data_IF_881986396771
#
_entry.id   IF_881986396771
#
_cell.length_a   1.000
_cell.length_b   1.000
_cell.length_c   1.000
_cell.angle_alpha   90.00
_cell.angle_beta   90.00
_cell.angle_gamma   90.00
#
_symmetry.space_group_name_H-M   'P 1'
#
loop_
_entity.id
_entity.type
_entity.pdbx_description
1 polymer ?
#
# COMPACT_ATOMS: atom_id res chain seq x y z
N UNK A 1 16.97 14.34 15.00
CA UNK A 1 15.66 14.26 16.41
C UNK A 1 14.82 15.06 15.64
N UNK A 2 14.05 14.06 15.55
CA UNK A 2 12.84 14.78 15.31
C UNK A 2 11.97 14.31 16.51
N UNK A 3 11.15 15.74 16.80
CA UNK A 3 10.14 15.82 17.66
C UNK A 3 8.75 15.75 17.34
N UNK A 4 7.89 15.13 17.43
CA UNK A 4 6.74 15.30 17.29
C UNK A 4 6.29 16.58 17.75
N UNK A 5 6.07 17.36 16.93
CA UNK A 5 5.17 18.68 17.47
C UNK A 5 3.35 18.13 17.92
N UNK A 6 3.36 18.75 19.63
CA UNK A 6 2.40 18.56 20.27
C UNK A 6 1.29 18.81 18.91
N UNK A 7 -0.02 17.36 18.98
CA UNK A 7 -1.25 17.41 18.38
C UNK A 7 -1.59 18.81 18.12
N UNK A 8 -1.66 19.37 16.78
CA UNK A 8 -1.63 20.75 16.06
C UNK A 8 -3.03 20.98 16.50
N UNK A 9 -3.46 22.53 17.07
CA UNK A 9 -5.15 22.55 17.33
C UNK A 9 -5.90 22.28 15.72
N UNK A 10 -7.14 21.83 16.71
CA UNK A 10 -8.22 21.43 15.46
C UNK A 10 -8.39 22.30 14.53
N UNK A 11 -8.83 22.12 13.50
CA UNK A 11 -9.16 23.57 12.16
C UNK A 11 -8.28 24.44 11.78
N UNK A 12 -6.68 24.00 11.81
CA UNK A 12 -5.63 24.84 11.22
C UNK A 12 -5.53 25.24 10.09
N UNK A 13 -6.36 24.39 9.25
CA UNK A 13 -6.43 24.91 7.61
C UNK A 13 -8.22 25.22 7.61
N UNK A 14 -9.06 26.11 7.76
CA UNK A 14 -10.15 25.58 7.80
C UNK A 14 -10.82 26.11 6.52
N UNK A 15 -10.02 26.49 5.94
CA UNK A 15 -9.67 27.15 3.96
C UNK A 15 -9.15 26.10 3.02
N UNK A 16 -8.80 24.95 3.91
CA UNK A 16 -7.78 24.04 3.23
C UNK A 16 -8.87 23.46 1.78
N UNK A 17 -8.70 23.49 0.39
CA UNK A 17 -9.39 22.81 -0.79
C UNK A 17 -8.62 21.98 -1.16
N UNK A 18 -7.54 21.61 -0.72
CA UNK A 18 -6.26 20.79 -1.31
C UNK A 18 -5.67 20.19 0.08
N UNK A 19 -5.45 18.62 0.52
CA UNK A 19 -4.78 18.43 1.55
C UNK A 19 -3.66 17.05 0.92
N UNK A 20 -2.59 16.96 1.03
CA UNK A 20 -2.20 16.44 0.87
C UNK A 20 -1.21 15.64 2.07
N UNK A 21 -1.64 13.93 2.29
CA UNK A 21 -0.69 13.50 3.30
C UNK A 21 0.48 12.48 3.20
N UNK A 22 1.35 12.34 3.72
CA UNK A 22 2.39 11.60 3.33
C UNK A 22 3.37 11.04 4.12
N UNK A 23 3.82 9.90 4.32
CA UNK A 23 4.60 9.55 4.98
C UNK A 23 4.20 8.85 6.32
N UNK A 24 5.23 8.78 7.18
CA UNK A 24 5.03 8.34 8.89
C UNK A 24 4.04 9.82 9.60
N UNK A 25 3.22 9.41 10.33
CA UNK A 25 2.29 10.64 10.72
C UNK A 25 1.85 10.05 11.72
N UNK A 26 1.54 10.68 12.99
CA UNK A 26 0.52 10.31 14.58
C UNK A 26 -1.03 10.57 13.41
N UNK A 27 -1.57 9.78 14.02
CA UNK A 27 -3.44 9.46 13.69
C UNK A 27 -3.97 11.11 14.65
N UNK A 28 -3.22 11.30 15.49
CA UNK A 28 -3.84 13.09 16.17
C UNK A 28 -3.73 14.19 15.26
N UNK A 29 -2.75 13.92 14.22
CA UNK A 29 -1.82 15.32 13.53
C UNK A 29 -2.92 15.08 12.08
N UNK A 30 -3.21 13.67 11.61
CA UNK A 30 -4.25 13.41 10.17
C UNK A 30 -5.46 13.56 10.61
N UNK A 31 -5.98 13.45 11.60
CA UNK A 31 -7.46 13.61 12.29
C UNK A 31 -7.00 15.86 12.75
N UNK A 32 -6.33 15.67 12.99
CA UNK A 32 -6.21 17.33 13.09
C UNK A 32 -6.33 18.02 11.74
N UNK A 33 -5.38 17.99 10.88
CA UNK A 33 -5.42 18.15 9.53
C UNK A 33 -6.98 17.95 8.81
N UNK A 34 -7.31 16.79 8.68
CA UNK A 34 -8.61 16.03 8.45
C UNK A 34 -10.03 16.65 8.88
N UNK A 35 -9.86 17.08 9.62
CA UNK A 35 -11.24 17.78 10.26
C UNK A 35 -11.09 19.15 10.21
N UNK A 36 -11.03 19.35 8.79
CA UNK A 36 -11.07 20.83 8.33
C UNK A 36 -12.35 21.58 8.93
N UNK A 37 -11.85 22.72 9.45
CA UNK A 37 -13.63 23.36 9.78
C UNK A 37 -14.81 23.39 8.90
N UNK A 38 -14.57 23.21 8.16
CA UNK A 38 -15.35 23.30 6.78
C UNK A 38 -15.28 22.06 5.71
N UNK A 39 -15.74 21.01 6.02
CA UNK A 39 -15.49 20.38 4.98
C UNK A 39 -15.78 19.90 3.89
N UNK A 40 -16.92 20.53 3.71
CA UNK A 40 -17.33 20.66 2.34
C UNK A 40 -16.59 22.27 1.24
N UNK A 41 -15.24 22.38 1.44
CA UNK A 41 -14.25 23.42 0.99
C UNK A 41 -13.23 22.21 0.31
N UNK A 42 -13.15 20.94 0.96
CA UNK A 42 -12.11 20.12 0.65
C UNK A 42 -12.41 19.77 -1.13
N UNK A 43 -11.92 19.99 -1.69
CA UNK A 43 -11.68 19.60 -3.46
C UNK A 43 -10.83 18.33 -3.84
N UNK A 44 -9.86 18.26 -3.15
CA UNK A 44 -8.82 17.48 -3.60
C UNK A 44 -8.28 16.98 -2.24
N UNK A 45 -7.85 15.41 -2.55
CA UNK A 45 -7.11 14.99 -1.28
C UNK A 45 -6.49 13.69 -1.73
N UNK A 46 -5.13 13.92 -1.23
CA UNK A 46 -4.32 12.70 -1.82
C UNK A 46 -3.22 12.12 -0.55
N UNK A 47 -3.93 11.14 -0.72
CA UNK A 47 -2.96 10.09 0.68
C UNK A 47 -2.25 9.20 0.10
N UNK A 48 -0.89 9.17 0.52
CA UNK A 48 0.45 9.07 -0.48
C UNK A 48 1.45 8.41 0.65
N UNK A 49 1.06 7.20 0.39
CA UNK A 49 1.83 5.84 1.16
C UNK A 49 2.02 6.67 2.86
N UNK A 50 0.50 6.60 3.27
CA UNK A 50 -0.05 7.00 4.72
C UNK A 50 0.48 5.57 5.53
N UNK A 51 1.41 6.08 7.01
CA UNK A 51 1.33 5.15 7.36
C UNK A 51 1.67 5.76 8.68
N UNK A 52 1.20 4.98 9.91
CA UNK A 52 0.70 5.40 11.56
C UNK A 52 2.08 5.23 12.33
N UNK A 53 2.75 5.68 13.07
CA UNK A 53 3.13 6.14 13.97
C UNK A 53 2.79 5.35 15.41
N UNK A 54 3.33 4.29 16.03
CA UNK A 54 2.69 3.84 17.10
C UNK A 54 3.02 4.47 17.80
N UNK A 55 1.66 5.17 18.31
CA UNK A 55 1.45 6.18 19.26
C UNK A 55 1.52 5.11 20.94
N UNK A 56 2.34 5.00 21.31
CA UNK A 56 1.95 4.18 22.67
C UNK A 56 1.10 5.07 23.63
N UNK A 57 0.55 4.80 24.03
CA UNK A 57 -1.01 5.67 24.65
C UNK A 57 0.31 6.28 26.21
N UNK A 58 0.77 4.68 27.20
CA UNK A 58 1.41 5.04 27.87
C UNK A 58 2.88 5.69 28.42
N UNK A 59 3.53 5.97 26.69
CA UNK A 59 5.09 6.01 27.17
C UNK A 59 4.96 7.73 26.79
N UNK A 60 6.16 8.31 27.62
CA UNK A 60 6.36 9.01 28.07
C UNK A 60 6.87 9.95 26.38
N UNK A 61 6.28 10.90 26.11
CA UNK A 61 6.41 11.68 24.86
C UNK A 61 8.48 12.23 24.60
N UNK A 62 8.75 12.19 25.83
CA UNK A 62 10.43 12.64 25.73
C UNK A 62 11.51 11.31 25.90
N UNK A 63 10.98 9.96 25.21
CA UNK A 63 11.73 9.32 25.24
C UNK A 63 12.43 9.00 23.70
N UNK A 64 13.46 8.68 23.43
CA UNK A 64 14.36 8.79 22.32
C UNK A 64 13.49 8.17 20.92
N UNK A 65 13.61 8.23 19.75
CA UNK A 65 13.06 7.29 18.81
C UNK A 65 13.66 5.77 19.02
N UNK A 66 14.76 5.64 19.29
CA UNK A 66 15.88 4.64 19.48
C UNK A 66 15.07 3.51 21.01
N UNK A 67 15.13 4.20 21.37
CA UNK A 67 14.57 3.60 23.08
C UNK A 67 12.65 3.25 22.52
N UNK A 68 12.15 4.27 22.00
CA UNK A 68 10.84 3.77 21.77
C UNK A 68 10.68 2.51 20.55
N UNK A 69 11.77 2.35 19.51
CA UNK A 69 11.82 1.52 18.66
C UNK A 69 11.83 0.02 19.37
N UNK A 70 12.93 -0.14 20.16
CA UNK A 70 13.59 -0.68 21.19
C UNK A 70 12.32 -1.39 22.08
N UNK A 71 11.28 -0.47 22.62
CA UNK A 71 10.24 -1.06 23.43
C UNK A 71 9.09 -1.80 22.32
N UNK A 72 9.19 -1.48 21.73
CA UNK A 72 8.02 -1.31 20.35
C UNK A 72 8.45 -3.01 19.55
N UNK A 73 9.83 -3.24 19.79
CA UNK A 73 10.31 -4.40 19.15
C UNK A 73 10.30 -5.40 20.22
N UNK A 74 10.35 -5.10 21.30
CA UNK A 74 10.13 -6.27 22.89
C UNK A 74 8.80 -6.02 23.14
N UNK A 75 8.06 -5.51 22.70
CA UNK A 75 6.20 -5.41 22.88
C UNK A 75 5.43 -6.63 22.06
N UNK A 76 6.26 -8.08 21.93
CA UNK A 76 5.76 -9.36 21.19
C UNK A 76 5.01 -9.99 22.55
N UNK A 77 4.25 -9.51 23.84
CA UNK A 77 3.68 -10.20 24.85
C UNK A 77 2.25 -10.63 24.15
N UNK A 78 1.58 -11.55 24.71
CA UNK A 78 0.58 -12.12 24.15
C UNK A 78 -1.17 -10.91 24.52
N UNK A 79 -0.25 -11.14 25.74
CA UNK A 79 -1.53 -9.84 26.64
C UNK A 79 -1.50 -8.34 25.72
N UNK A 80 -0.88 -8.12 24.79
CA UNK A 80 -0.87 -6.48 23.99
C UNK A 80 -1.42 -6.69 23.00
N UNK A 81 -2.98 -8.04 22.43
CA UNK A 81 -3.33 -7.80 21.03
C UNK A 81 -3.72 -6.30 20.57
N UNK A 82 -4.07 -5.28 21.92
CA UNK A 82 -4.43 -3.98 21.64
C UNK A 82 -3.62 -2.99 21.45
N UNK A 83 -2.49 -3.31 21.59
CA UNK A 83 -1.26 -2.34 21.67
C UNK A 83 -1.22 -1.64 20.26
N UNK A 84 -0.94 -0.23 20.16
CA UNK A 84 -0.90 0.21 19.11
C UNK A 84 0.64 0.12 17.88
N UNK A 85 0.24 -0.94 16.82
CA UNK A 85 1.17 -1.22 15.90
C UNK A 85 1.60 0.03 14.89
N UNK A 86 2.82 0.19 14.90
CA UNK A 86 3.03 1.00 13.60
C UNK A 86 3.04 0.21 12.85
N UNK A 87 2.38 1.14 11.68
CA UNK A 87 2.21 0.45 10.17
C UNK A 87 1.06 1.14 9.19
N UNK A 88 0.87 0.44 8.20
CA UNK A 88 -0.41 0.97 7.60
C UNK A 88 -1.34 1.71 8.13
N UNK A 89 -1.87 2.92 7.56
CA UNK A 89 -2.67 3.85 8.81
C UNK A 89 -4.40 3.05 8.23
N UNK A 90 -5.38 2.83 9.62
CA UNK A 90 -6.21 2.45 9.36
C UNK A 90 -7.14 3.35 10.03
N UNK A 91 -8.39 3.00 9.69
CA UNK A 91 -9.53 3.73 10.56
C UNK A 91 -10.22 5.55 10.78
N UNK A 92 -8.58 6.00 9.79
CA UNK A 92 -8.73 7.63 9.85
C UNK A 92 -9.49 8.04 8.90
N UNK A 93 -9.70 7.59 7.90
CA UNK A 93 -11.20 7.95 7.10
C UNK A 93 -12.03 7.85 7.21
N UNK A 94 -12.64 7.00 8.64
CA UNK A 94 -13.84 6.40 9.07
C UNK A 94 -14.72 7.60 9.29
N UNK A 95 -13.95 8.35 10.33
CA UNK A 95 -14.92 9.83 11.11
C UNK A 95 -15.25 11.12 9.54
N UNK A 96 -14.58 10.30 8.89
CA UNK A 96 -14.59 11.67 7.31
C UNK A 96 -15.39 10.90 5.91
N UNK A 97 -15.89 9.83 6.57
CA UNK A 97 -16.59 9.30 5.24
C UNK A 97 -18.29 9.52 5.48
N UNK A 98 -18.17 10.37 3.89
CA UNK A 98 -20.06 11.13 3.64
C UNK A 98 -19.83 12.96 3.94
N UNK A 99 -18.56 12.96 4.96
CA UNK A 99 -18.38 14.21 4.91
C UNK A 99 -17.98 15.50 3.48
N UNK A 100 -16.89 15.09 3.08
CA UNK A 100 -16.44 15.63 1.59
C UNK A 100 -17.14 15.46 0.62
N UNK A 101 -18.60 15.89 0.47
CA UNK A 101 -19.52 16.43 -0.60
C UNK A 101 -19.29 16.89 -2.03
N UNK A 102 -18.25 17.69 -1.86
CA UNK A 102 -17.64 18.77 -3.09
C UNK A 102 -15.69 18.39 -3.49
N UNK A 103 -15.42 16.78 -3.08
CA UNK A 103 -14.25 16.04 -3.70
C UNK A 103 -14.57 15.98 -4.86
N UNK A 104 -13.20 16.70 -5.48
CA UNK A 104 -12.65 16.69 -7.19
C UNK A 104 -12.14 15.99 -7.49
N UNK A 105 -11.02 15.24 -6.80
CA UNK A 105 -9.73 14.80 -6.81
C UNK A 105 -9.88 14.00 -5.67
N UNK A 106 -9.65 12.22 -5.80
CA UNK A 106 -9.33 11.37 -4.48
C UNK A 106 -7.61 10.66 -5.62
N UNK A 107 -6.66 11.02 -4.69
CA UNK A 107 -5.64 10.16 -4.97
C UNK A 107 -5.36 9.14 -3.78
N UNK A 108 -5.17 7.70 -3.95
CA UNK A 108 -4.54 6.95 -2.74
C UNK A 108 -2.83 5.90 -3.74
N UNK A 109 -2.23 6.46 -2.61
CA UNK A 109 -1.09 5.97 -3.04
C UNK A 109 -0.65 4.43 -2.09
N UNK A 110 -0.40 3.78 -2.05
CA UNK A 110 -0.16 2.38 -1.04
C UNK A 110 0.84 1.62 -1.27
N UNK A 111 1.63 1.26 -0.17
CA UNK A 111 2.61 -0.20 -0.59
C UNK A 111 2.34 -1.19 0.36
N UNK A 112 1.15 -1.59 0.52
CA UNK A 112 0.81 -2.34 1.78
C UNK A 112 1.11 -3.30 2.04
N UNK A 113 1.75 -3.58 3.21
CA UNK A 113 2.38 -4.52 3.97
C UNK A 113 1.44 -5.60 4.82
N UNK A 114 1.64 -6.89 4.27
CA UNK A 114 1.37 -8.34 5.22
C UNK A 114 1.15 -9.13 4.25
N UNK A 115 1.65 -10.73 4.41
CA UNK A 115 0.94 -11.76 4.74
C UNK A 115 -0.31 -12.01 4.67
N UNK A 116 -0.90 -12.70 3.82
CA UNK A 116 -1.89 -13.97 3.80
C UNK A 116 -3.28 -13.14 3.85
N UNK A 117 -4.21 -13.20 2.79
CA UNK A 117 -5.80 -13.31 2.61
C UNK A 117 -5.84 -14.51 2.60
N UNK A 118 -5.19 -15.96 2.42
CA UNK A 118 -5.86 -17.13 2.37
C UNK A 118 -4.93 -18.36 3.14
N UNK A 119 -5.32 -18.30 4.50
CA UNK A 119 -4.88 -19.83 5.39
C UNK A 119 -5.67 -20.87 4.68
N UNK A 120 -6.26 -20.86 3.80
CA UNK A 120 -6.87 -22.26 3.22
C UNK A 120 -6.21 -22.94 2.22
N UNK A 121 -4.62 -22.57 1.63
CA UNK A 121 -3.76 -23.60 0.74
C UNK A 121 -2.31 -23.27 1.30
N UNK A 122 -2.01 -23.88 2.43
CA UNK A 122 -1.71 -25.27 2.69
C UNK A 122 -0.16 -25.43 1.63
N UNK A 123 1.01 -24.73 1.86
CA UNK A 123 2.24 -25.31 1.84
C UNK A 123 3.29 -24.98 3.03
N UNK A 124 3.12 -24.15 3.59
CA UNK A 124 3.83 -23.33 5.02
C UNK A 124 3.87 -23.78 6.42
N UNK A 125 2.58 -24.98 6.67
CA UNK A 125 2.64 -25.48 7.58
C UNK A 125 3.72 -26.28 8.77
N UNK A 126 4.73 -26.15 7.97
CA UNK A 126 5.91 -27.21 8.71
C UNK A 126 7.13 -26.11 8.97
N UNK A 127 7.41 -25.76 9.97
CA UNK A 127 8.35 -25.19 10.78
C UNK A 127 8.51 -23.57 10.85
N UNK A 128 7.68 -23.13 11.58
CA UNK A 128 8.59 -22.18 12.98
C UNK A 128 7.19 -22.15 13.72
N UNK A 129 7.31 -21.97 15.33
CA UNK A 129 6.15 -21.61 15.97
C UNK A 129 6.58 -20.44 16.62
N UNK A 130 6.58 -19.32 15.40
CA UNK A 130 6.60 -17.80 15.09
C UNK A 130 5.05 -17.82 14.08
N UNK A 131 3.95 -17.87 14.52
CA UNK A 131 3.04 -17.49 13.99
C UNK A 131 3.04 -15.41 13.39
N UNK A 132 3.43 -15.21 12.67
CA UNK A 132 2.91 -14.09 12.29
C UNK A 132 1.40 -13.71 12.07
N UNK A 133 0.56 -14.09 13.24
CA UNK A 133 -1.00 -14.31 12.65
C UNK A 133 -2.16 -13.20 12.37
N UNK A 134 -2.57 -13.26 11.94
CA UNK A 134 -4.06 -12.71 11.71
C UNK A 134 -4.21 -11.46 11.50
N UNK A 135 -3.50 -10.56 12.71
CA UNK A 135 -4.37 -9.52 13.11
C UNK A 135 -3.04 -8.03 11.71
N UNK A 136 -2.54 -8.46 11.49
CA UNK A 136 -1.55 -7.21 10.29
C UNK A 136 -2.46 -7.64 8.87
N UNK A 137 -2.61 -8.72 8.76
CA UNK A 137 -3.95 -9.08 7.84
C UNK A 137 -5.11 -9.04 8.01
N UNK A 138 -5.30 -8.20 8.96
CA UNK A 138 -7.02 -8.04 9.39
C UNK A 138 -6.94 -6.57 9.13
N UNK A 139 -5.90 -6.13 9.67
CA UNK A 139 -5.28 -4.80 9.81
C UNK A 139 -5.71 -4.00 8.52
N UNK A 140 -4.93 -4.72 7.69
CA UNK A 140 -4.83 -4.45 6.00
C UNK A 140 -5.74 -4.33 5.05
N UNK A 141 -6.59 -5.70 5.48
CA UNK A 141 -8.00 -5.81 5.32
C UNK A 141 -9.07 -4.59 5.57
N UNK A 142 -8.94 -4.01 6.96
CA UNK A 142 -9.87 -2.85 7.14
C UNK A 142 -9.33 -1.09 6.49
N UNK A 143 -7.97 -1.42 6.14
CA UNK A 143 -7.41 -0.56 5.52
C UNK A 143 -8.03 -0.42 3.92
N UNK A 144 -7.67 -1.93 3.35
CA UNK A 144 -8.44 -1.59 2.19
C UNK A 144 -10.26 -1.40 2.01
N UNK A 145 -11.04 -1.90 3.25
CA UNK A 145 -12.42 -1.31 3.23
C UNK A 145 -12.33 -0.20 3.49
N UNK A 146 -11.82 0.44 4.33
CA UNK A 146 -12.09 1.74 4.49
C UNK A 146 -11.88 2.76 3.96
N UNK A 147 -10.80 2.15 2.36
CA UNK A 147 -10.68 3.18 1.11
C UNK A 147 -11.58 2.51 0.04
N UNK A 148 -12.57 1.27 0.24
CA UNK A 148 -13.92 1.48 -0.30
C UNK A 148 -14.92 2.35 0.26
N UNK A 149 -14.98 2.48 1.25
CA UNK A 149 -16.04 2.95 1.80
C UNK A 149 -15.55 4.43 1.65
N UNK A 150 -14.89 5.34 1.75
CA UNK A 150 -14.73 6.20 1.78
C UNK A 150 -14.88 6.83 0.02
N UNK A 151 -14.17 5.57 -1.23
CA UNK A 151 -14.70 5.92 -2.49
C UNK A 151 -15.99 5.89 -2.86
N UNK A 152 -16.80 5.11 -2.43
CA UNK A 152 -18.12 5.01 -2.05
C UNK A 152 -19.14 6.48 -1.78
N UNK A 153 -18.53 6.90 -0.52
CA UNK A 153 -18.73 8.15 -0.19
C UNK A 153 -19.36 9.39 -1.03
N UNK A 154 -17.77 9.37 -2.05
CA UNK A 154 -17.21 10.34 -2.50
C UNK A 154 -17.38 10.71 -4.00
N UNK A 155 -17.96 9.08 -4.84
CA UNK A 155 -17.55 8.50 -6.18
C UNK A 155 -18.31 9.36 -6.90
N UNK A 156 -19.89 9.75 -6.54
CA UNK A 156 -20.79 10.67 -7.28
C UNK A 156 -20.13 12.55 -7.57
N UNK A 157 -19.36 12.60 -6.70
CA UNK A 157 -18.19 14.28 -6.95
C UNK A 157 -16.83 14.03 -7.40
N UNK A 158 -16.38 12.98 -7.81
CA UNK A 158 -15.26 12.72 -8.17
C UNK A 158 -14.94 13.22 -9.43
N UNK A 159 -14.06 13.72 -10.11
CA UNK A 159 -13.94 14.09 -11.25
C UNK A 159 -12.47 13.30 -11.82
N UNK A 160 -12.18 13.08 -10.90
CA UNK A 160 -10.32 12.39 -11.16
C UNK A 160 -10.28 11.58 -10.26
N UNK A 161 -9.79 10.03 -9.97
CA UNK A 161 -9.82 9.03 -9.07
C UNK A 161 -8.49 8.29 -9.71
N UNK A 162 -7.02 8.93 -8.92
CA UNK A 162 -6.16 8.10 -9.33
C UNK A 162 -5.84 6.96 -8.07
N UNK A 163 -5.91 5.89 -8.03
CA UNK A 163 -5.10 4.82 -6.97
C UNK A 163 -4.11 3.91 -7.49
N UNK A 164 -2.68 3.73 -6.66
CA UNK A 164 -1.94 3.75 -6.92
C UNK A 164 -0.87 3.24 -6.21
N UNK A 165 -1.01 1.31 -6.31
CA UNK A 165 -0.09 0.80 -5.55
C UNK A 165 1.21 -0.25 -5.60
N UNK A 166 2.52 0.32 -4.63
CA UNK A 166 3.42 -0.98 -5.20
C UNK A 166 4.50 -1.25 -3.94
N UNK A 167 4.88 -2.31 -3.70
CA UNK A 167 6.09 -2.63 -4.70
C UNK A 167 6.06 -4.19 -5.93
N UNK A 168 7.06 -4.28 -6.20
CA UNK A 168 7.77 -5.67 -6.90
C UNK A 168 9.48 -5.58 -7.14
N UNK A 169 10.15 -5.20 -6.18
CA UNK A 169 11.20 -5.42 -6.24
C UNK A 169 12.08 -6.83 -5.31
N UNK A 170 10.69 -7.30 -4.88
CA UNK A 170 10.20 -8.78 -4.17
C UNK A 170 11.38 -9.00 -2.75
N UNK A 171 10.52 -8.78 -1.80
CA UNK A 171 11.14 -10.17 -0.55
C UNK A 171 9.83 -10.52 -0.36
N UNK A 172 9.83 -11.75 -0.99
CA UNK A 172 8.56 -12.77 -1.12
C UNK A 172 7.50 -12.37 -1.72
N UNK A 173 8.13 -11.51 -3.08
CA UNK A 173 6.68 -10.96 -3.90
C UNK A 173 5.49 -10.17 -3.68
N UNK A 174 6.53 -9.69 -2.17
CA UNK A 174 5.72 -8.18 -1.44
C UNK A 174 4.74 -8.73 -0.76
N UNK A 175 4.45 -10.46 0.06
CA UNK A 175 4.10 -10.54 1.11
C UNK A 175 5.14 -10.69 2.56
N UNK A 176 6.24 -10.32 2.27
CA UNK A 176 7.54 -9.24 3.36
C UNK A 176 7.65 -10.65 4.41
N UNK A 177 7.60 -11.84 4.19
CA UNK A 177 8.18 -12.53 4.99
C UNK A 177 9.50 -13.00 5.21
N UNK A 178 10.23 -13.00 6.49
CA UNK A 178 11.77 -13.18 6.93
C UNK A 178 11.66 -14.79 7.86
N UNK A 179 12.10 -15.75 6.47
CA UNK A 179 12.73 -17.35 7.30
C UNK A 179 13.70 -17.15 8.21
N UNK A 180 13.87 -17.74 9.29
CA UNK A 180 14.47 -17.55 10.82
C UNK A 180 16.38 -17.37 10.72
N UNK A 181 16.43 -15.89 10.59
CA UNK A 181 17.46 -15.75 11.16
C UNK A 181 17.60 -15.40 12.80
N UNK A 182 17.50 -16.53 13.48
CA UNK A 182 18.25 -16.61 14.71
C UNK A 182 19.24 -17.63 15.01
N UNK A 183 20.00 -18.48 13.79
CA UNK A 183 20.97 -19.74 14.12
C UNK A 183 22.39 -19.19 12.95
N UNK A 184 22.37 -18.25 12.55
CA UNK A 184 22.92 -17.92 11.10
C UNK A 184 23.92 -16.28 11.81
N UNK A 185 23.59 -16.28 12.85
CA UNK A 185 24.72 -15.17 13.36
C UNK A 185 26.35 -15.67 13.63
N UNK A 186 26.99 -15.58 12.68
CA UNK A 186 28.40 -16.29 12.35
C UNK A 186 28.59 -16.36 11.20
N UNK A 187 28.15 -16.29 9.99
CA UNK A 187 28.29 -17.01 8.71
C UNK A 187 27.99 -15.95 7.56
N UNK A 188 28.74 -14.81 6.89
CA UNK A 188 28.44 -13.80 6.11
C UNK A 188 27.95 -14.29 4.67
N UNK A 189 27.03 -16.03 4.21
CA UNK A 189 26.77 -16.36 3.66
C UNK A 189 25.60 -17.21 4.03
N UNK A 190 24.46 -16.77 4.30
CA UNK A 190 23.15 -17.39 4.14
C UNK A 190 22.21 -17.14 3.23
N UNK A 191 23.15 -16.79 1.85
CA UNK A 191 21.71 -16.95 0.72
C UNK A 191 21.15 -18.27 0.12
N UNK A 192 20.53 -18.08 0.47
CA UNK A 192 19.19 -19.51 -0.12
C UNK A 192 19.62 -19.28 -1.51
N UNK A 193 19.38 -20.48 -2.18
CA UNK A 193 20.20 -21.18 -3.80
C UNK A 193 18.93 -20.42 -4.23
N UNK A 194 19.25 -19.85 -5.37
CA UNK A 194 17.64 -20.12 -6.02
C UNK A 194 16.62 -21.19 -6.45
N UNK A 195 17.65 -22.24 -6.51
CA UNK A 195 16.53 -23.46 -6.49
C UNK A 195 16.11 -23.89 -4.83
N UNK A 196 16.38 -23.26 -4.09
CA UNK A 196 15.50 -23.72 -2.80
C UNK A 196 14.74 -22.56 -2.56
N UNK A 197 14.41 -20.98 -3.55
CA UNK A 197 13.61 -20.27 -3.31
C UNK A 197 12.04 -20.84 -3.78
N UNK A 198 11.16 -20.53 -2.71
CA UNK A 198 9.59 -20.82 -3.05
C UNK A 198 9.24 -20.25 -4.36
N UNK A 199 8.36 -20.67 -4.92
CA UNK A 199 7.70 -19.82 -6.43
C UNK A 199 6.82 -18.81 -5.95
N UNK A 200 7.18 -17.76 -6.95
CA UNK A 200 5.98 -16.60 -6.11
C UNK A 200 4.60 -16.58 -5.78
N UNK A 201 3.84 -16.37 -4.78
CA UNK A 201 2.94 -15.91 -4.76
C UNK A 201 1.57 -15.47 -6.23
N UNK A 202 0.99 -16.62 -6.78
CA UNK A 202 0.51 -16.42 -7.76
C UNK A 202 -0.44 -15.08 -8.19
N UNK A 203 -0.61 -14.39 -6.88
CA UNK A 203 -1.25 -12.90 -6.58
C UNK A 203 -0.66 -12.81 -5.29
N UNK A 204 -0.72 -11.55 -5.70
CA UNK A 204 -0.07 -10.67 -4.35
C UNK A 204 -1.06 -10.41 -3.47
N UNK A 205 -0.62 -10.49 -2.15
CA UNK A 205 -1.80 -9.71 -1.34
C UNK A 205 -2.90 -8.48 -1.33
N UNK A 206 -1.85 -7.62 -2.06
CA UNK A 206 -2.44 -6.09 -2.30
C UNK A 206 -3.43 -6.24 -3.33
N UNK A 207 -2.84 -7.29 -4.27
CA UNK A 207 -3.83 -7.23 -5.74
C UNK A 207 -5.13 -7.70 -5.39
N UNK A 208 -4.82 -8.60 -4.28
CA UNK A 208 -6.37 -9.55 -3.82
C UNK A 208 -6.98 -8.88 -2.89
N UNK A 209 -6.74 -7.62 -2.23
CA UNK A 209 -7.37 -6.81 -1.58
C UNK A 209 -7.96 -6.00 -2.73
N UNK A 210 -7.34 -5.89 -3.29
CA UNK A 210 -7.84 -4.58 -4.61
C UNK A 210 -9.19 -5.32 -5.58
N UNK A 211 -8.97 -5.89 -5.33
CA UNK A 211 -10.01 -7.30 -6.27
C UNK A 211 -11.24 -7.42 -5.46
N UNK A 212 -10.64 -7.54 -4.20
CA UNK A 212 -11.77 -7.69 -3.18
C UNK A 212 -12.61 -6.30 -2.52
N UNK A 213 -11.82 -5.20 -2.19
CA UNK A 213 -12.13 -4.46 -1.64
C UNK A 213 -12.98 -3.81 -2.94
N UNK A 214 -12.16 -2.50 -3.32
CA UNK A 214 -11.93 -1.80 -4.58
C UNK A 214 -12.67 -1.66 -5.83
N UNK A 215 -12.76 -3.56 -6.77
CA UNK A 215 -13.05 -3.84 -7.54
C UNK A 215 -14.42 -3.44 -7.18
N UNK A 216 -15.43 -4.06 -6.17
CA UNK A 216 -16.85 -3.97 -6.09
C UNK A 216 -17.36 -2.37 -5.80
N UNK A 217 -16.46 -1.08 -5.09
CA UNK A 217 -16.64 -0.25 -4.51
C UNK A 217 -16.71 0.38 -5.82
N UNK A 218 -15.56 0.07 -6.59
CA UNK A 218 -15.58 0.96 -8.23
C UNK A 218 -16.81 0.36 -9.07
N UNK A 219 -17.37 -0.50 -9.48
CA UNK A 219 -18.08 -1.17 -9.78
C UNK A 219 -19.68 -0.92 -9.83
N UNK A 220 -19.69 -0.55 -8.31
CA UNK A 220 -21.14 -0.95 -7.52
C UNK A 220 -21.50 1.34 -7.42
N UNK A 221 -20.36 1.56 -7.71
CA UNK A 221 -20.66 3.53 -7.44
C UNK A 221 -20.69 4.25 -8.73
N UNK A 222 -21.94 5.30 -8.67
CA UNK A 222 -22.21 6.07 -9.66
C UNK A 222 -21.21 7.25 -9.84
N UNK A 223 -20.63 6.75 -10.79
CA UNK A 223 -19.57 8.12 -11.54
C UNK A 223 -19.87 9.19 -12.64
N UNK A 224 -21.24 9.66 -12.12
CA UNK A 224 -21.92 10.76 -12.95
C UNK A 224 -21.05 12.06 -12.97
N UNK A 225 -20.07 12.15 -12.65
CA UNK A 225 -18.89 13.31 -12.62
C UNK A 225 -17.37 13.04 -13.61
N UNK A 226 -17.74 11.86 -13.17
CA UNK A 226 -16.07 11.18 -14.08
C UNK A 226 -15.72 11.36 -14.98
N UNK A 227 -14.31 12.38 -15.15
CA UNK A 227 -13.34 12.63 -16.17
C UNK A 227 -12.47 11.55 -16.58
N UNK A 228 -11.36 11.33 -15.50
CA UNK A 228 -10.63 9.97 -15.38
C UNK A 228 -10.27 9.34 -14.25
N UNK A 229 -10.21 7.86 -14.47
CA UNK A 229 -9.60 7.08 -13.36
C UNK A 229 -8.75 6.32 -13.90
N UNK A 230 -7.56 6.36 -12.96
CA UNK A 230 -6.45 5.73 -13.15
C UNK A 230 -5.50 4.74 -11.97
N UNK A 231 -5.67 3.28 -12.57
CA UNK A 231 -5.56 2.48 -11.26
C UNK A 231 -4.26 1.23 -12.20
N UNK A 232 -3.57 1.93 -11.27
CA UNK A 232 -2.01 1.67 -11.29
C UNK A 232 -0.97 0.63 -10.19
N UNK A 233 -0.49 -0.16 -11.11
CA UNK A 233 0.05 -1.19 -10.11
C UNK A 233 -0.58 -2.44 -9.82
N UNK A 234 -1.63 -2.93 -10.35
CA UNK A 234 -2.48 -3.61 -10.04
C UNK A 234 -2.34 -4.92 -10.88
N UNK A 235 -2.49 -5.79 -10.08
CA UNK A 235 -2.16 -7.27 -11.35
C UNK A 235 -3.39 -8.05 -10.97
N UNK A 236 -3.61 -9.35 -11.86
CA UNK A 236 -4.41 -10.29 -11.62
C UNK A 236 -3.34 -11.06 -10.90
N UNK A 237 -2.18 -11.59 -11.72
CA UNK A 237 -1.33 -12.32 -10.82
C UNK A 237 0.29 -11.75 -11.24
N UNK A 238 1.81 -12.24 -10.59
CA UNK A 238 2.68 -12.14 -10.80
C UNK A 238 3.89 -13.57 -10.68
N UNK A 239 4.31 -13.57 -11.75
CA UNK A 239 5.12 -14.39 -11.86
C UNK A 239 6.84 -13.96 -11.71
N UNK A 240 7.81 -15.08 -11.58
CA UNK A 240 9.37 -15.13 -12.13
C UNK A 240 9.29 -14.67 -13.51
N UNK A 241 10.23 -14.03 -13.93
CA UNK A 241 10.42 -14.51 -15.35
C UNK A 241 12.29 -14.17 -15.16
N UNK A 242 12.75 -14.95 -15.82
CA UNK A 242 14.15 -15.39 -15.37
C UNK A 242 14.88 -14.72 -16.51
N UNK A 243 14.37 -14.05 -17.45
CA UNK A 243 14.75 -13.06 -18.67
C UNK A 243 14.67 -12.04 -18.11
N UNK A 244 14.01 -11.46 -17.14
CA UNK A 244 14.11 -9.93 -16.72
C UNK A 244 14.44 -9.82 -15.73
N UNK A 245 15.67 -8.57 -16.22
CA UNK A 245 16.54 -7.97 -15.39
C UNK A 245 15.81 -6.70 -14.26
N UNK A 246 16.22 -7.36 -13.26
CA UNK A 246 15.60 -6.66 -12.03
C UNK A 246 17.10 -6.09 -11.48
N UNK A 247 17.59 -4.95 -11.72
CA UNK A 247 18.89 -4.32 -11.35
C UNK A 247 18.78 -3.53 -10.41
N UNK A 248 19.87 -3.52 -9.09
CA UNK A 248 20.40 -2.43 -8.60
C UNK A 248 21.52 -2.31 -8.48
N UNK A 249 21.89 -1.49 -8.32
CA UNK A 249 23.18 -0.81 -7.99
C UNK A 249 24.30 -2.00 -6.67
N UNK A 250 25.41 -2.02 -7.71
CA UNK A 250 27.24 -2.32 -7.17
C UNK A 250 27.26 -3.87 -6.88
N UNK A 251 26.38 -4.93 -6.55
CA UNK A 251 26.60 -5.79 -6.66
C UNK A 251 25.99 -6.99 -7.96
N UNK A 252 26.46 -7.59 -8.67
CA UNK A 252 26.32 -8.33 -9.56
C UNK A 252 26.25 -9.75 -9.09
N UNK A 253 24.67 -9.89 -8.69
CA UNK A 253 23.86 -11.33 -8.48
C UNK A 253 22.97 -11.56 -9.54
N UNK A 254 22.51 -12.29 -10.11
CA UNK A 254 21.59 -12.45 -11.49
C UNK A 254 20.35 -12.35 -10.63
N UNK A 255 19.29 -11.80 -10.47
CA UNK A 255 17.49 -12.11 -9.87
C UNK A 255 16.90 -12.18 -11.32
N UNK A 256 15.89 -13.24 -11.10
CA UNK A 256 14.78 -13.06 -11.98
C UNK A 256 13.64 -11.98 -11.71
N UNK A 257 13.41 -11.26 -12.29
CA UNK A 257 12.74 -9.86 -12.14
C UNK A 257 10.89 -10.58 -12.14
N UNK A 258 10.20 -9.72 -11.41
CA UNK A 258 8.52 -10.19 -11.25
C UNK A 258 7.98 -9.37 -12.55
N UNK A 259 7.14 -9.96 -13.06
CA UNK A 259 6.28 -9.77 -14.14
C UNK A 259 5.23 -10.00 -13.42
N UNK A 260 3.90 -8.72 -13.99
CA UNK A 260 2.75 -8.73 -13.54
C UNK A 260 1.65 -9.14 -14.98
N UNK A 261 0.78 -10.03 -14.98
CA UNK A 261 0.29 -10.09 -15.61
C UNK A 261 -0.92 -8.80 -15.63
N UNK A 262 -1.76 -8.11 -16.48
CA UNK A 262 -3.38 -8.00 -16.28
C UNK A 262 -4.67 -8.48 -15.71
N UNK A 263 -4.84 -7.60 -15.01
CA UNK A 263 -6.66 -7.95 -14.47
C UNK A 263 -7.04 -8.54 -15.59
N UNK A 264 -7.70 -9.60 -14.98
CA UNK A 264 -8.52 -10.57 -16.06
C UNK A 264 -9.75 -9.96 -17.06
N UNK A 265 -9.68 -10.81 -17.88
CA UNK A 265 -10.39 -9.48 -19.31
C UNK A 265 -12.21 -9.24 -18.32
N UNK A 266 -12.92 -10.16 -17.49
CA UNK A 266 -13.66 -9.85 -16.89
C UNK A 266 -13.98 -8.88 -15.82
N UNK A 267 -12.82 -8.29 -15.00
CA UNK A 267 -12.55 -7.77 -14.24
C UNK A 267 -12.61 -6.06 -15.22
N UNK A 268 -11.82 -6.34 -16.07
CA UNK A 268 -11.15 -5.24 -16.94
C UNK A 268 -12.32 -4.75 -17.67
N UNK A 269 -13.45 -5.86 -18.12
CA UNK A 269 -14.69 -5.17 -18.84
C UNK A 269 -15.66 -4.41 -17.59
N UNK A 270 -15.73 -5.46 -15.98
CA UNK A 270 -16.42 -4.57 -15.66
C UNK A 270 -16.51 -3.25 -14.98
N UNK A 271 -15.22 -2.85 -14.87
CA UNK A 271 -14.20 -1.84 -14.61
C UNK A 271 -14.31 -0.36 -15.73
N UNK A 272 -14.62 -0.90 -16.78
CA UNK A 272 -14.90 -0.02 -17.90
C UNK A 272 -16.32 0.43 -18.21
N UNK A 273 -17.33 -0.79 -17.86
CA UNK A 273 -18.65 -0.52 -17.91
C UNK A 273 -18.92 0.33 -16.57
N UNK A 274 -18.04 0.37 -15.66
CA UNK A 274 -18.79 1.12 -14.69
C UNK A 274 -18.22 2.55 -14.76
N UNK A 275 -17.18 2.88 -15.30
CA UNK A 275 -16.38 4.08 -15.71
C UNK A 275 -17.16 4.87 -16.61
N UNK A 276 -17.57 4.06 -17.65
CA UNK A 276 -18.63 4.64 -18.54
C UNK A 276 -17.59 5.39 -20.06
N UNK A 277 -18.29 4.91 -21.02
CA UNK A 277 -17.70 5.65 -22.32
C UNK A 277 -16.92 6.77 -22.26
N UNK A 278 -17.77 8.44 -21.41
CA UNK A 278 -17.31 9.29 -21.44
C UNK A 278 -16.09 9.73 -20.56
N UNK A 279 -15.53 8.65 -19.63
CA UNK A 279 -14.77 8.92 -18.81
C UNK A 279 -13.07 8.41 -19.46
N UNK A 280 -11.66 9.02 -19.04
CA UNK A 280 -10.92 8.09 -19.82
C UNK A 280 -10.55 6.74 -18.19
N UNK A 281 -10.38 5.52 -18.67
CA UNK A 281 -9.94 4.81 -17.90
C UNK A 281 -8.30 4.43 -18.22
N UNK A 282 -7.32 4.32 -17.09
CA UNK A 282 -6.18 3.46 -17.70
C UNK A 282 -5.73 2.33 -16.45
N UNK A 283 -5.51 1.60 -17.15
CA UNK A 283 -4.98 0.31 -16.23
C UNK A 283 -3.73 0.10 -16.47
N UNK A 284 -2.62 0.15 -15.69
CA UNK A 284 -1.39 -0.53 -15.70
C UNK A 284 -0.91 -1.29 -14.42
N UNK A 285 -0.29 -2.41 -15.09
CA UNK A 285 0.20 -3.60 -13.79
C UNK A 285 1.46 -3.13 -13.06
N UNK A 286 2.41 -1.62 -13.66
CA UNK A 286 3.41 -0.82 -13.29
C UNK A 286 2.70 0.01 -12.37
N UNK A 287 3.45 0.43 -11.41
CA UNK A 287 3.30 1.85 -10.68
C UNK A 287 4.33 2.50 -11.21
N UNK A 288 3.89 4.02 -11.30
CA UNK A 288 4.89 5.16 -11.61
C UNK A 288 5.31 5.69 -9.97
N UNK A 289 4.88 5.93 -9.23
CA UNK A 289 5.18 6.70 -7.89
C UNK A 289 6.46 5.27 -7.33
N UNK A 290 7.47 6.68 -6.20
CA UNK A 290 7.99 6.08 -5.50
C UNK A 290 7.13 5.84 -4.14
N UNK A 291 7.55 4.35 -4.21
CA UNK A 291 6.97 4.14 -2.57
C UNK A 291 8.06 4.12 -1.51
N UNK A 292 7.94 4.59 0.06
CA UNK A 292 8.73 4.32 0.91
C UNK A 292 8.23 3.02 1.85
N UNK A 293 9.24 2.59 2.25
CA UNK A 293 9.56 1.40 2.38
C UNK A 293 10.05 1.58 3.88
N UNK A 294 9.87 0.71 4.95
CA UNK A 294 9.83 1.34 5.96
C UNK A 294 11.03 0.32 6.82
N UNK A 295 11.41 -0.65 6.31
CA UNK A 295 11.71 -1.64 6.94
C UNK A 295 13.46 -1.27 6.61
N UNK A 296 13.89 -0.91 5.65
CA UNK A 296 14.73 -0.53 5.13
C UNK A 296 15.39 0.79 5.19
N UNK A 297 14.39 1.73 5.54
CA UNK A 297 15.05 3.40 5.21
C UNK A 297 15.27 3.36 3.94
N UNK A 298 14.47 3.43 3.13
CA UNK A 298 14.92 3.37 1.30
C UNK A 298 13.86 3.44 0.22
N UNK A 299 13.70 4.17 -0.60
CA UNK A 299 12.91 3.99 -1.35
C UNK A 299 12.84 3.21 -2.56
N UNK A 300 12.04 2.33 -2.69
CA UNK A 300 11.85 1.35 -4.07
C UNK A 300 11.13 2.19 -5.01
N UNK A 301 11.20 1.67 -6.09
CA UNK A 301 10.58 2.09 -6.97
C UNK A 301 9.50 0.80 -7.38
N UNK A 302 8.29 1.66 -8.15
CA UNK A 302 7.43 0.67 -8.15
C UNK A 302 8.23 0.11 -9.78
N UNK A 303 6.77 -1.35 -9.86
CA UNK A 303 7.62 -2.19 -11.06
C UNK A 303 7.80 -1.24 -12.29
N UNK A 304 8.94 -1.42 -12.83
CA UNK A 304 9.23 -0.64 -13.64
C UNK A 304 9.07 -0.76 -15.25
N UNK A 305 8.50 -0.20 -16.09
CA UNK A 305 8.16 0.36 -17.07
C UNK A 305 8.72 -1.00 -17.88
N UNK A 306 8.19 -2.02 -18.64
CA UNK A 306 9.08 -2.63 -19.75
C UNK A 306 9.29 -0.92 -20.51
N UNK A 307 10.82 -1.07 -21.12
CA UNK A 307 11.05 -0.07 -21.97
C UNK A 307 10.28 -1.18 -23.25
N UNK A 308 9.68 0.01 -24.04
CA UNK A 308 8.81 -0.88 -25.47
C UNK A 308 9.91 -0.58 -26.06
N UNK A 309 11.39 -1.57 -26.46
CA UNK A 309 11.78 -1.70 -26.96
C UNK A 309 11.69 -0.80 -28.54
N UNK A 310 12.68 0.32 -28.51
CA UNK A 310 12.93 1.18 -29.22
C UNK A 310 13.05 0.71 -30.34
N UNK A 311 11.67 0.27 -31.48
CA UNK A 311 11.97 0.30 -32.44
C UNK A 311 12.46 1.03 -33.26
N UNK A 312 13.98 0.59 -33.47
CA UNK A 312 14.41 0.98 -34.00
C UNK A 312 14.22 1.00 -35.66
N UNK A 313 13.71 2.10 -36.29
CA UNK A 313 12.94 1.65 -37.65
C UNK A 313 14.21 1.94 -38.45
N UNK A 314 14.07 0.48 -39.15
CA UNK A 314 14.58 0.42 -40.04
C UNK A 314 14.31 1.23 -41.37
N UNK A 315 15.12 2.28 -41.05
CA UNK A 315 14.80 3.51 -42.35
C UNK A 315 15.27 2.91 -43.67
N UNK A 316 15.26 2.11 -44.50
CA UNK A 316 15.93 1.55 -45.71
C UNK A 316 15.91 2.90 -46.69
#
# INVERSE_FOLDING_TARGET
MFREANAPPPHIFPLASSILLSGITSRCVVNSILDTGNPHLLEHLNLSNLQEFAELDDVPQDIPRSAKARMLASQYHPDLQNAPIAGPMRTHLTPFIGRWTHLRTLQITTASQSSDIDHSRSYYRMHTDRHWPSAAAATEDARYAEMADLLRSVAGTLRCFRFEQGPTNDLAADGWAIAPSRHFMGSRSSRIPPSARPPPPRVRPMDARFVEYLVPAIVESEWGRLERMELLGVAARSRYDDDRWVFPYEDYEHRPGIVNTPLDEGTQEALRKAVGEKAVLVLRESAEGYFWIPEYGKYGHGIPKVAEGDEEGDDE
#
